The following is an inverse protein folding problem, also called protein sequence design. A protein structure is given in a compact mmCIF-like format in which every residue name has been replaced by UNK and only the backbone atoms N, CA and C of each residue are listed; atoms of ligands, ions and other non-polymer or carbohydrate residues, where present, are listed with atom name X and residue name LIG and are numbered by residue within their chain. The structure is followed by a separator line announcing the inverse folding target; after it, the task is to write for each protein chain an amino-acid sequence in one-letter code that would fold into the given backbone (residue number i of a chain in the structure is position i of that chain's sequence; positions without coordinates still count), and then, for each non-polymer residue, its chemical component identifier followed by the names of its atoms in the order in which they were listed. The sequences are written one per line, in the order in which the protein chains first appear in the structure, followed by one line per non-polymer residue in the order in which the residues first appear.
data_IF_981738343255
#
_entry.id   IF_981738343255
#
_cell.length_a   1.000
_cell.length_b   1.000
_cell.length_c   1.000
_cell.angle_alpha   90.00
_cell.angle_beta   90.00
_cell.angle_gamma   90.00
#
_symmetry.space_group_name_H-M   'P 1'
#
loop_
_entity.id
_entity.type
_entity.pdbx_description
1 polymer ?
#
# COMPACT_ATOMS: atom_id res chain seq x y z
N UNK A 1 23.28 -10.39 -41.55
CA UNK A 1 23.79 -9.91 -40.20
C UNK A 1 22.36 -9.28 -40.46
N UNK A 2 21.32 -9.59 -39.34
CA UNK A 2 19.96 -9.56 -39.45
C UNK A 2 20.11 -8.62 -38.07
N UNK A 3 19.68 -6.95 -38.94
CA UNK A 3 19.78 -6.21 -37.66
C UNK A 3 18.51 -6.73 -36.53
N UNK A 4 18.99 -6.73 -34.87
CA UNK A 4 18.32 -6.59 -33.80
C UNK A 4 17.09 -5.59 -33.71
N UNK A 5 16.50 -5.62 -34.07
CA UNK A 5 15.04 -4.77 -33.73
C UNK A 5 14.96 -4.84 -31.89
N UNK A 6 15.41 -3.28 -31.81
CA UNK A 6 14.79 -2.79 -30.02
C UNK A 6 14.04 -2.55 -30.25
N UNK A 7 13.16 -3.24 -29.17
CA UNK A 7 11.73 -2.90 -28.38
C UNK A 7 11.91 -2.49 -27.03
N UNK A 8 11.51 -1.68 -26.57
CA UNK A 8 10.90 -1.98 -24.94
C UNK A 8 9.99 -2.77 -24.64
N UNK A 9 10.47 -3.61 -23.57
CA UNK A 9 9.11 -4.51 -23.09
C UNK A 9 8.10 -3.68 -22.52
N UNK A 10 7.15 -4.36 -22.81
CA UNK A 10 5.49 -4.27 -22.24
C UNK A 10 4.78 -5.16 -22.03
N UNK A 11 4.03 -5.81 -20.73
CA UNK A 11 3.09 -6.66 -20.19
C UNK A 11 1.94 -6.40 -20.89
N UNK A 12 0.51 -7.09 -21.51
CA UNK A 12 -0.41 -6.42 -21.22
C UNK A 12 -1.11 -6.63 -19.45
N UNK A 13 -2.00 -5.55 -19.34
CA UNK A 13 -2.65 -5.93 -18.15
C UNK A 13 -3.75 -7.34 -17.81
N UNK A 14 -3.47 -7.86 -16.66
CA UNK A 14 -4.91 -9.04 -16.61
C UNK A 14 -6.11 -8.75 -17.06
N UNK A 15 -6.85 -9.47 -17.39
CA UNK A 15 -8.36 -9.47 -17.81
C UNK A 15 -8.90 -9.65 -16.80
N UNK A 16 -10.32 -9.46 -16.51
CA UNK A 16 -11.03 -10.28 -15.20
C UNK A 16 -11.64 -10.92 -16.31
N UNK A 17 -12.09 -11.85 -15.13
CA UNK A 17 -12.69 -13.48 -16.11
C UNK A 17 -13.95 -13.13 -16.59
N UNK A 18 -13.82 -14.01 -17.70
CA UNK A 18 -14.79 -13.82 -18.67
C UNK A 18 -15.19 -12.82 -19.02
N UNK A 19 -14.08 -11.73 -19.54
CA UNK A 19 -13.99 -10.56 -20.41
C UNK A 19 -12.69 -11.30 -21.73
N UNK A 20 -12.70 -10.56 -22.68
CA UNK A 20 -12.33 -10.46 -24.03
C UNK A 20 -12.13 -11.80 -24.60
N UNK A 21 -13.29 -12.93 -24.12
CA UNK A 21 -13.11 -14.25 -24.95
C UNK A 21 -14.24 -13.83 -25.85
N UNK A 22 -13.61 -13.35 -27.29
CA UNK A 22 -13.81 -13.40 -28.36
C UNK A 22 -13.91 -14.93 -29.67
N UNK A 23 -14.69 -16.00 -29.33
CA UNK A 23 -14.73 -17.35 -29.90
C UNK A 23 -15.59 -17.85 -30.09
N UNK A 24 -16.10 -18.82 -31.29
CA UNK A 24 -17.37 -19.29 -31.45
C UNK A 24 -17.87 -20.26 -30.26
N UNK A 25 -16.71 -20.70 -29.36
CA UNK A 25 -17.44 -21.14 -28.12
C UNK A 25 -18.18 -20.64 -27.40
N UNK A 26 -17.85 -19.01 -27.14
CA UNK A 26 -18.35 -18.22 -26.12
C UNK A 26 -19.61 -17.97 -26.68
N UNK A 27 -20.23 -18.08 -27.70
CA UNK A 27 -21.41 -17.49 -28.32
C UNK A 27 -21.73 -16.05 -28.14
N UNK A 28 -21.14 -15.20 -27.14
CA UNK A 28 -21.18 -13.85 -27.01
C UNK A 28 -19.97 -13.13 -26.74
N UNK A 29 -20.08 -12.08 -27.57
CA UNK A 29 -18.90 -10.80 -27.81
C UNK A 29 -18.82 -9.93 -26.27
N UNK A 30 -17.88 -11.01 -25.55
CA UNK A 30 -17.44 -9.94 -23.94
C UNK A 30 -15.99 -9.18 -24.68
N UNK A 31 -16.01 -7.55 -24.17
CA UNK A 31 -14.89 -6.59 -24.10
C UNK A 31 -14.16 -6.90 -23.05
N UNK A 32 -12.93 -6.84 -23.31
CA UNK A 32 -11.81 -7.15 -22.43
C UNK A 32 -11.89 -6.00 -21.38
N UNK A 33 -11.97 -6.30 -20.16
CA UNK A 33 -12.20 -5.40 -19.42
C UNK A 33 -10.66 -5.91 -18.05
N UNK A 34 -10.25 -4.52 -17.69
CA UNK A 34 -9.65 -4.95 -16.91
C UNK A 34 -9.64 -4.83 -15.11
N UNK A 35 -8.40 -5.63 -14.00
CA UNK A 35 -8.82 -5.51 -13.34
C UNK A 35 -8.75 -4.82 -12.05
N UNK A 36 -8.98 -3.88 -11.06
CA UNK A 36 -8.56 -3.32 -10.16
C UNK A 36 -8.23 -4.20 -9.08
N UNK A 37 -7.29 -4.23 -8.55
CA UNK A 37 -6.66 -5.08 -7.19
C UNK A 37 -6.76 -4.32 -6.04
N UNK A 38 -7.41 -2.79 -5.88
CA UNK A 38 -7.23 -1.90 -4.59
C UNK A 38 -8.61 -1.77 -4.53
N UNK A 39 -9.25 -0.88 -3.38
CA UNK A 39 -10.22 -0.51 -3.30
C UNK A 39 -10.38 0.38 -3.80
N UNK A 40 -11.99 0.84 -4.01
CA UNK A 40 -12.33 2.15 -4.93
C UNK A 40 -11.98 3.59 -4.03
N UNK A 41 -12.40 3.39 -3.03
CA UNK A 41 -12.57 4.29 -2.25
C UNK A 41 -10.90 5.02 -2.26
N UNK A 42 -11.13 6.12 -0.91
CA UNK A 42 -10.13 6.93 -0.85
C UNK A 42 -10.15 6.30 1.06
N UNK A 43 -9.48 5.55 1.10
CA UNK A 43 -10.00 4.50 3.00
C UNK A 43 -8.45 4.31 2.96
N UNK A 44 -7.57 4.71 2.71
CA UNK A 44 -5.88 4.45 3.36
C UNK A 44 -5.62 3.15 3.16
N UNK A 45 -5.92 2.34 2.26
CA UNK A 45 -5.59 0.93 1.12
C UNK A 45 -4.25 0.89 1.03
N UNK A 46 -3.70 1.68 0.52
CA UNK A 46 -2.05 1.94 0.30
C UNK A 46 -1.56 1.70 1.16
N UNK A 47 -2.31 2.57 2.75
CA UNK A 47 -1.52 2.37 3.89
C UNK A 47 -1.71 0.41 4.72
N UNK A 48 -2.72 0.16 4.17
CA UNK A 48 -3.29 -1.14 5.43
C UNK A 48 -3.66 -2.40 4.49
N UNK A 49 -3.13 -2.00 3.23
CA UNK A 49 -3.61 -3.39 2.15
C UNK A 49 -5.46 -3.26 1.87
N UNK A 50 -5.43 -4.07 0.65
CA UNK A 50 -6.58 -4.07 -0.28
C UNK A 50 -7.14 -5.56 -0.09
N UNK A 51 -6.59 -6.51 0.66
CA UNK A 51 -7.06 -7.31 1.06
C UNK A 51 -6.64 -7.89 2.74
N UNK A 52 -7.54 -8.44 3.49
CA UNK A 52 -7.37 -8.79 4.91
C UNK A 52 -6.27 -9.98 4.91
N UNK A 53 -5.49 -10.40 4.67
CA UNK A 53 -4.09 -11.33 4.57
C UNK A 53 -3.56 -10.34 4.69
N UNK A 54 -3.28 -9.08 3.52
CA UNK A 54 -2.42 -7.76 3.24
C UNK A 54 -2.78 -6.88 4.71
N UNK A 55 -3.58 -6.59 5.12
CA UNK A 55 -3.56 -5.80 6.28
C UNK A 55 -3.11 -6.80 7.56
N UNK A 56 -3.09 -8.19 7.79
CA UNK A 56 -2.92 -8.72 8.72
C UNK A 56 -1.34 -8.74 8.94
N UNK A 57 -0.80 -8.74 7.85
CA UNK A 57 0.33 -9.22 7.38
C UNK A 57 1.26 -7.68 8.10
N UNK A 58 0.29 -6.81 8.02
CA UNK A 58 1.19 -5.49 8.03
C UNK A 58 1.16 -4.82 9.79
N UNK A 59 0.17 -5.62 10.39
CA UNK A 59 -0.48 -5.16 11.32
C UNK A 59 0.97 -6.01 12.76
N UNK A 60 1.23 -5.29 13.47
CA UNK A 60 1.47 -5.22 15.26
C UNK A 60 0.42 -6.74 15.72
N UNK A 61 0.69 -8.13 16.04
CA UNK A 61 -0.64 -8.34 16.52
C UNK A 61 0.18 -8.85 18.03
N UNK A 62 1.44 -8.63 18.23
CA UNK A 62 1.72 -9.19 19.68
C UNK A 62 1.31 -7.17 20.64
N UNK A 63 0.82 -7.76 21.66
CA UNK A 63 0.53 -6.67 22.53
C UNK A 63 -0.86 -6.37 22.59
N UNK A 64 -1.76 -6.45 22.22
CA UNK A 64 -3.01 -5.74 21.61
C UNK A 64 -2.82 -4.01 21.54
N UNK A 65 -2.03 -4.22 21.27
CA UNK A 65 -2.13 -2.12 21.08
C UNK A 65 -2.46 -1.62 19.91
N UNK A 66 -2.88 -2.43 18.57
CA UNK A 66 -3.68 -2.00 17.59
C UNK A 66 -2.45 -1.59 16.59
N UNK A 67 -1.59 -1.87 16.43
CA UNK A 67 -0.41 -0.96 16.01
C UNK A 67 0.05 -1.84 14.71
N UNK A 68 0.75 -1.04 13.63
CA UNK A 68 1.53 -1.12 12.07
C UNK A 68 2.81 -1.51 12.62
N UNK A 69 2.98 -3.09 12.21
CA UNK A 69 4.16 -3.55 12.61
C UNK A 69 5.80 -2.70 11.91
N UNK A 70 6.43 -2.80 12.37
CA UNK A 70 8.31 -1.98 12.08
C UNK A 70 8.88 -3.23 12.37
N UNK A 71 10.38 -3.23 11.35
CA UNK A 71 11.72 -4.28 11.92
C UNK A 71 12.60 -3.05 12.12
N UNK A 72 12.58 -2.02 11.76
CA UNK A 72 14.08 -1.41 12.31
C UNK A 72 13.88 0.31 12.68
N UNK A 73 14.24 0.82 13.36
CA UNK A 73 13.95 2.20 13.65
C UNK A 73 15.58 3.33 13.21
N UNK A 74 14.87 4.34 12.91
CA UNK A 74 16.41 5.52 12.56
C UNK A 74 17.37 6.00 14.03
N UNK A 75 18.24 6.19 13.54
CA UNK A 75 18.66 6.71 14.80
C UNK A 75 18.22 7.51 15.92
N UNK A 76 16.92 8.51 15.22
CA UNK A 76 16.43 9.30 15.69
C UNK A 76 14.95 8.59 16.81
N UNK A 77 14.66 7.23 16.89
CA UNK A 77 13.98 6.11 16.97
C UNK A 77 12.30 6.37 16.85
N UNK A 78 12.49 6.94 15.43
CA UNK A 78 11.20 6.74 14.37
C UNK A 78 11.50 5.71 13.63
N UNK A 79 10.63 4.69 13.51
CA UNK A 79 9.89 3.56 13.08
C UNK A 79 10.44 3.57 11.48
N UNK A 80 11.03 2.25 10.71
CA UNK A 80 10.42 2.17 8.88
C UNK A 80 9.24 1.44 8.85
N UNK A 81 9.11 1.73 7.40
CA UNK A 81 8.20 0.35 7.28
C UNK A 81 9.03 -1.44 8.04
N UNK A 82 8.08 -2.50 7.89
CA UNK A 82 8.22 -3.29 7.66
C UNK A 82 9.40 -3.86 7.02
N UNK A 83 10.27 -4.90 6.81
CA UNK A 83 10.29 -5.71 5.61
C UNK A 83 9.57 -6.77 4.83
N UNK A 84 9.48 -6.80 3.26
CA UNK A 84 8.98 -7.79 2.78
C UNK A 84 9.78 -9.03 2.99
N UNK A 85 9.50 -10.48 3.22
CA UNK A 85 9.47 -11.44 3.44
C UNK A 85 9.26 -12.20 2.52
N UNK A 86 8.50 -12.62 1.99
CA UNK A 86 7.83 -13.48 1.26
C UNK A 86 7.44 -13.39 -0.40
N UNK A 87 7.55 -12.04 -0.75
CA UNK A 87 7.06 -11.76 -1.66
C UNK A 87 7.79 -11.13 -3.08
N UNK A 88 7.42 -11.59 -4.43
CA UNK A 88 8.05 -11.15 -5.84
C UNK A 88 8.56 -9.66 -5.93
N UNK A 89 8.42 -8.97 -4.50
CA UNK A 89 8.34 -7.45 -5.04
C UNK A 89 10.02 -6.82 -5.27
N UNK A 90 9.90 -6.27 -6.39
CA UNK A 90 11.23 -5.88 -7.05
C UNK A 90 11.31 -4.54 -6.39
N UNK A 91 12.06 -4.22 -6.08
CA UNK A 91 12.65 -3.15 -5.58
C UNK A 91 14.51 -2.69 -6.28
N UNK A 92 14.17 -3.41 -7.26
CA UNK A 92 15.55 -3.30 -8.25
C UNK A 92 16.63 -2.79 -7.53
N UNK A 93 16.96 -4.01 -6.70
CA UNK A 93 18.36 -3.83 -5.72
C UNK A 93 19.09 -4.58 -6.07
N UNK A 94 20.77 -4.04 -6.48
CA UNK A 94 21.97 -4.98 -6.22
C UNK A 94 22.33 -5.37 -5.21
N UNK A 95 21.53 -6.54 -4.47
CA UNK A 95 20.86 -7.10 -3.14
C UNK A 95 22.99 -7.92 -3.16
N UNK A 96 23.41 -6.77 -2.29
CA UNK A 96 25.31 -7.68 -1.84
C UNK A 96 25.36 -7.82 -0.42
N UNK A 97 26.14 -8.23 -0.13
CA UNK A 97 26.59 -8.02 1.50
C UNK A 97 26.61 -6.95 1.92
N UNK A 98 27.47 -5.63 1.44
CA UNK A 98 27.24 -4.73 2.14
C UNK A 98 26.12 -4.00 1.63
N UNK A 99 24.90 -4.53 1.25
CA UNK A 99 23.88 -3.69 1.14
C UNK A 99 22.59 -4.79 1.27
N UNK A 100 22.36 -5.35 2.64
CA UNK A 100 21.51 -6.65 2.88
C UNK A 100 19.92 -6.04 2.65
N UNK A 101 19.41 -4.88 2.76
CA UNK A 101 18.38 -4.06 3.06
C UNK A 101 17.46 -4.83 2.26
N UNK A 102 16.51 -5.45 3.05
CA UNK A 102 14.92 -5.79 1.68
C UNK A 102 13.93 -5.06 1.48
N UNK A 103 13.23 -5.35 0.70
CA UNK A 103 12.31 -4.22 -0.18
C UNK A 103 11.48 -3.72 1.23
N UNK A 104 10.48 -2.51 1.31
CA UNK A 104 9.85 -2.15 2.24
C UNK A 104 8.73 -2.51 2.18
N UNK A 105 7.53 -3.48 3.18
CA UNK A 105 6.52 -3.97 3.00
C UNK A 105 5.61 -2.65 3.33
N UNK A 106 4.47 -2.47 2.32
CA UNK A 106 3.33 -1.39 2.75
C UNK A 106 1.83 -2.12 2.36
N UNK A 107 1.18 -1.42 2.61
CA UNK A 107 -0.48 -1.61 1.68
C UNK A 107 -0.43 -1.62 0.26
N UNK A 108 0.54 -1.35 -0.44
CA UNK A 108 0.64 -1.18 -1.44
C UNK A 108 1.98 -1.44 -2.40
N UNK A 109 2.22 -2.60 -3.24
CA UNK A 109 3.16 -3.46 -3.72
C UNK A 109 4.23 -2.21 -4.36
N UNK A 110 3.77 -0.84 -5.05
CA UNK A 110 4.72 -0.23 -5.66
C UNK A 110 5.26 1.04 -4.75
N UNK A 111 5.60 0.41 -3.14
CA UNK A 111 5.91 1.32 -2.18
C UNK A 111 7.24 2.01 -1.97
N UNK A 112 8.15 0.57 -2.97
CA UNK A 112 9.37 0.89 -3.32
C UNK A 112 10.10 1.46 -4.66
N UNK A 113 8.72 1.82 -5.28
CA UNK A 113 9.09 2.37 -6.89
C UNK A 113 10.31 3.64 -6.60
N UNK A 114 9.88 4.39 -5.93
CA UNK A 114 10.78 5.60 -5.84
C UNK A 114 10.77 6.01 -4.18
N UNK A 115 12.25 6.94 -3.56
CA UNK A 115 12.13 7.58 -2.45
C UNK A 115 11.22 8.42 -1.50
N UNK A 116 10.99 9.17 -2.65
CA UNK A 116 9.53 9.55 -2.15
C UNK A 116 8.27 9.83 -1.56
N UNK A 117 7.84 7.90 -2.27
CA UNK A 117 7.09 7.71 -2.18
C UNK A 117 6.48 6.17 -0.68
N UNK A 118 8.16 5.97 -1.06
CA UNK A 118 8.40 5.29 -0.06
C UNK A 118 8.79 6.32 1.44
N UNK A 119 8.59 7.59 1.59
CA UNK A 119 8.62 8.55 2.34
C UNK A 119 7.33 8.42 2.79
N UNK A 120 6.70 8.66 1.75
CA UNK A 120 4.81 9.10 2.37
C UNK A 120 4.38 7.64 2.54
N UNK A 121 4.74 6.58 2.56
CA UNK A 121 4.38 5.40 3.03
C UNK A 121 5.05 5.31 4.65
N UNK A 122 6.29 5.53 4.32
CA UNK A 122 7.10 5.46 5.86
C UNK A 122 6.10 6.73 7.02
N UNK A 123 5.59 8.28 6.27
CA UNK A 123 5.09 9.24 7.48
C UNK A 123 3.91 8.57 7.99
N UNK A 124 2.97 7.97 6.60
CA UNK A 124 1.21 7.42 7.32
C UNK A 124 1.81 6.45 8.28
N UNK A 125 3.04 5.29 8.57
CA UNK A 125 2.84 4.11 9.16
C UNK A 125 3.00 5.31 10.51
N UNK A 126 4.32 6.26 10.70
CA UNK A 126 4.57 7.25 12.04
C UNK A 126 3.03 7.56 12.34
N UNK A 127 2.23 8.60 11.63
CA UNK A 127 0.90 9.20 12.31
C UNK A 127 -0.11 7.71 12.35
N UNK A 128 -0.49 6.86 11.90
CA UNK A 128 -0.84 5.48 12.57
C UNK A 128 -0.38 5.17 14.25
N UNK A 129 1.16 4.51 14.14
CA UNK A 129 1.21 4.59 15.79
C UNK A 129 1.39 5.56 16.42
N UNK A 130 1.72 6.81 16.48
CA UNK A 130 1.01 7.73 17.06
C UNK A 130 -0.13 7.89 17.34
N UNK A 131 -1.23 8.14 16.49
CA UNK A 131 -2.60 8.30 16.76
C UNK A 131 -2.74 6.56 17.84
N UNK A 132 -2.74 5.40 17.31
CA UNK A 132 -3.39 4.13 17.77
C UNK A 132 -2.50 4.44 19.16
N UNK A 133 -1.25 4.77 19.46
CA UNK A 133 -0.83 5.04 21.18
C UNK A 133 -1.68 6.05 21.95
N UNK A 134 -1.63 7.32 21.55
CA UNK A 134 -2.88 8.29 21.80
C UNK A 134 -4.45 7.45 22.54
N UNK A 135 -4.39 6.43 21.42
CA UNK A 135 -5.97 5.85 21.72
C UNK A 135 -6.18 5.14 22.92
N UNK A 136 -4.63 4.31 22.75
CA UNK A 136 -4.16 3.16 24.68
C UNK A 136 -3.94 4.34 25.22
N UNK A 137 -3.26 5.37 25.38
CA UNK A 137 -3.36 6.13 26.38
C UNK A 137 -4.59 6.95 27.19
N UNK A 138 -5.90 7.35 26.64
CA UNK A 138 -7.01 7.91 26.11
C UNK A 138 -8.19 6.71 27.07
N UNK A 139 -7.72 5.68 26.32
CA UNK A 139 -9.12 3.98 26.31
C UNK A 139 -8.04 2.92 26.35
N UNK A 140 -8.09 3.24 27.84
CA UNK A 140 -7.45 1.85 28.09
C UNK A 140 -8.24 0.50 28.74
N UNK A 141 -9.47 0.67 27.86
CA UNK A 141 -10.67 -0.64 28.22
C UNK A 141 -10.75 -0.73 26.63
N UNK A 142 -10.08 0.02 25.73
CA UNK A 142 -10.07 -0.66 24.33
C UNK A 142 -8.87 -1.75 23.78
N UNK A 143 -9.49 -2.74 23.47
CA UNK A 143 -8.49 -3.89 22.70
C UNK A 143 -7.77 -3.65 21.37
N UNK A 144 -7.23 -4.18 21.50
CA UNK A 144 -5.81 -3.43 19.70
C UNK A 144 -6.69 -3.61 18.72
N UNK A 145 -8.09 -4.58 18.57
CA UNK A 145 -8.54 -4.04 17.15
C UNK A 145 -9.29 -2.79 17.16
N UNK A 146 -10.03 -2.60 18.67
CA UNK A 146 -10.85 -1.52 18.66
C UNK A 146 -9.89 -0.24 17.78
N UNK A 147 -8.56 -0.17 18.21
CA UNK A 147 -7.44 0.92 18.72
C UNK A 147 -7.08 0.89 17.17
N UNK A 148 -7.06 0.03 15.98
CA UNK A 148 -6.59 -0.32 15.10
C UNK A 148 -7.54 0.65 13.80
N UNK A 149 -8.91 -0.53 14.44
CA UNK A 149 -9.81 0.12 13.40
C UNK A 149 -10.46 2.14 13.47
N UNK A 150 -10.51 2.26 14.93
CA UNK A 150 -10.83 3.78 14.93
C UNK A 150 -9.36 4.68 14.33
N UNK A 151 -8.64 4.17 14.51
CA UNK A 151 -6.93 4.96 14.01
C UNK A 151 -7.19 4.93 12.22
N UNK A 152 -7.32 3.65 11.63
CA UNK A 152 -7.98 3.22 10.43
C UNK A 152 -8.74 4.07 10.02
N UNK A 153 -9.67 4.60 10.48
CA UNK A 153 -10.95 4.89 10.17
C UNK A 153 -10.43 6.96 10.15
N UNK A 154 -9.90 6.99 11.45
CA UNK A 154 -9.54 8.66 11.28
C UNK A 154 -8.39 8.86 10.26
N UNK A 155 -7.43 8.17 9.95
CA UNK A 155 -6.54 8.41 8.84
C UNK A 155 -7.39 8.34 7.31
N UNK A 156 -7.97 7.69 7.31
CA UNK A 156 -8.91 7.62 6.11
C UNK A 156 -9.58 8.95 5.63
N UNK A 157 -10.01 9.63 6.86
CA UNK A 157 -10.85 10.96 7.03
C UNK A 157 -9.39 11.73 6.62
N UNK A 158 -8.35 11.70 7.12
CA UNK A 158 -7.13 12.58 7.15
C UNK A 158 -6.97 12.85 5.36
N UNK A 159 -6.81 11.56 4.91
CA UNK A 159 -6.40 11.15 3.37
C UNK A 159 -7.43 12.15 2.57
N UNK A 160 -9.06 11.76 2.85
CA UNK A 160 -10.25 12.44 2.21
C UNK A 160 -9.74 13.60 2.41
N UNK A 161 -9.42 14.58 3.61
CA UNK A 161 -9.90 16.01 3.34
C UNK A 161 -8.60 16.46 2.73
N UNK A 162 -7.62 15.71 2.99
CA UNK A 162 -6.18 16.39 2.66
C UNK A 162 -6.31 16.38 1.25
N UNK A 163 -6.87 15.42 0.30
CA UNK A 163 -7.37 15.31 -0.98
C UNK A 163 -8.67 16.20 -1.25
N UNK A 164 -9.60 16.50 -0.64
CA UNK A 164 -10.64 17.01 -1.12
C UNK A 164 -10.18 18.33 -1.08
N UNK A 165 -9.80 18.67 0.54
CA UNK A 165 -10.16 20.19 0.88
C UNK A 165 -8.40 21.15 0.60
N UNK A 166 -7.30 20.34 0.20
CA UNK A 166 -6.03 20.67 -0.03
C UNK A 166 -5.37 20.68 -1.70
N UNK A 167 -5.42 19.24 -1.76
CA UNK A 167 -5.00 18.84 -2.82
C UNK A 167 -5.84 19.16 -4.67
N UNK A 168 -7.19 18.33 -4.72
CA UNK A 168 -7.84 18.70 -5.87
C UNK A 168 -8.32 20.41 -6.27
N UNK A 169 -8.78 21.10 -5.19
CA UNK A 169 -8.89 22.47 -5.88
C UNK A 169 -6.91 23.17 -6.77
N UNK A 170 -6.16 22.70 -6.29
CA UNK A 170 -4.99 23.45 -7.16
C UNK A 170 -5.05 22.48 -8.21
N UNK A 171 -5.61 20.84 -8.55
CA UNK A 171 -5.50 20.20 -9.79
C UNK A 171 -6.32 20.75 -11.17
N UNK A 172 -7.67 20.90 -10.37
CA UNK A 172 -8.99 21.20 -11.56
C UNK A 172 -9.03 22.13 -11.58
N UNK A 173 -8.57 23.75 -10.41
CA UNK A 173 -8.35 25.28 -10.90
C UNK A 173 -9.67 25.33 -9.62
N UNK A 174 -9.67 26.94 -9.93
CA UNK A 174 -10.72 27.41 -9.48
C UNK A 174 -12.29 26.72 -10.10
N UNK A 175 -13.01 26.47 -9.49
CA UNK A 175 -14.40 25.96 -10.07
C UNK A 175 -15.28 27.16 -9.88
#
# INVERSE_FOLDING_TARGET
KRSEISCIEVERSSATCGSGQTGPIYRQLTYREQMNILTAFIDGSGIYGSAEVDALNLRDLFGDHGLLRFDIVSETQKPYLPFERESSMECRRNRSHENPISCFLAGDYRANEQLALLSMHTLWLREHNRIATKFLEINPHWDGEIIYQETRKLIGAMLQVITYEHWLPKVLGSV
#
